data_IF_250647984500
#
_entry.id   IF_250647984500
#
_cell.length_a   1.000
_cell.length_b   1.000
_cell.length_c   1.000
_cell.angle_alpha   90.00
_cell.angle_beta   90.00
_cell.angle_gamma   90.00
#
_symmetry.space_group_name_H-M   'P 1'
#
loop_
_entity.id
_entity.type
_entity.pdbx_description
1 polymer ?
#
# COMPACT_ATOMS: atom_id res chain seq x y z
N UNK A 1 -19.81 -9.29 51.44
CA UNK A 1 -19.69 -10.05 50.72
C UNK A 1 -20.35 -9.78 49.27
N UNK A 2 -21.27 -9.10 48.69
CA UNK A 2 -21.41 -8.30 47.69
C UNK A 2 -21.42 -7.82 46.97
N UNK A 3 -20.56 -6.66 47.19
CA UNK A 3 -20.10 -5.47 46.89
C UNK A 3 -18.85 -6.09 46.23
N UNK A 4 -17.37 -6.28 46.99
CA UNK A 4 -16.58 -7.26 46.23
C UNK A 4 -16.79 -7.87 44.77
N UNK A 5 -17.50 -8.82 45.22
CA UNK A 5 -18.06 -9.25 43.77
C UNK A 5 -18.52 -9.04 42.67
N UNK A 6 -19.25 -7.53 42.81
CA UNK A 6 -19.75 -6.77 42.06
C UNK A 6 -18.86 -5.54 41.18
N UNK A 7 -17.54 -5.77 42.10
CA UNK A 7 -16.88 -4.48 41.62
C UNK A 7 -15.74 -5.61 40.89
N UNK A 8 -15.32 -6.83 41.60
CA UNK A 8 -14.85 -7.85 40.59
C UNK A 8 -14.88 -7.85 38.74
N UNK A 9 -16.33 -7.82 38.97
CA UNK A 9 -16.85 -8.28 37.70
C UNK A 9 -16.93 -7.34 36.88
N UNK A 10 -17.34 -5.84 37.57
CA UNK A 10 -17.12 -5.00 36.34
C UNK A 10 -15.83 -4.08 35.73
N UNK A 11 -14.51 -5.03 36.48
CA UNK A 11 -13.16 -4.14 36.06
C UNK A 11 -13.16 -5.28 35.17
N UNK A 12 -13.51 -6.46 35.62
CA UNK A 12 -13.34 -7.64 34.08
C UNK A 12 -13.75 -7.42 33.15
N UNK A 13 -15.25 -6.77 32.93
CA UNK A 13 -15.74 -6.47 31.93
C UNK A 13 -15.31 -5.13 31.43
N UNK A 14 -14.41 -4.97 32.01
CA UNK A 14 -14.06 -3.28 31.65
C UNK A 14 -12.42 -3.77 30.27
N UNK A 15 -11.82 -4.64 31.16
CA UNK A 15 -10.44 -4.95 30.70
C UNK A 15 -10.74 -5.85 29.54
N UNK A 16 -11.90 -6.84 29.43
CA UNK A 16 -12.28 -7.49 27.70
C UNK A 16 -12.84 -6.83 27.20
N UNK A 17 -13.40 -5.23 27.23
CA UNK A 17 -13.92 -4.22 26.16
C UNK A 17 -12.39 -3.70 25.94
N UNK A 18 -11.50 -2.99 26.53
CA UNK A 18 -10.24 -2.60 26.27
C UNK A 18 -9.32 -3.15 25.35
N UNK A 19 -9.25 -4.79 25.66
CA UNK A 19 -8.57 -5.67 24.48
C UNK A 19 -9.41 -6.15 23.37
N UNK A 20 -10.13 -6.06 22.80
CA UNK A 20 -10.83 -6.32 22.19
C UNK A 20 -10.97 -4.83 20.80
N UNK A 21 -10.68 -3.79 21.31
CA UNK A 21 -10.54 -2.47 20.24
C UNK A 21 -9.51 -2.32 19.76
N UNK A 22 -8.39 -3.06 20.33
CA UNK A 22 -6.75 -2.88 20.18
C UNK A 22 -6.30 -3.83 18.30
N UNK A 23 -7.02 -4.79 17.99
CA UNK A 23 -7.06 -4.95 16.69
C UNK A 23 -8.01 -4.80 15.76
N UNK A 24 -8.20 -3.68 15.50
CA UNK A 24 -8.98 -3.24 14.53
C UNK A 24 -8.62 -2.91 13.03
N UNK A 25 -7.20 -2.51 13.14
CA UNK A 25 -6.44 -1.77 12.01
C UNK A 25 -5.52 -2.45 11.35
N UNK A 26 -4.94 -3.56 11.70
CA UNK A 26 -4.16 -4.06 10.71
C UNK A 26 -4.57 -3.60 8.84
N UNK A 27 -4.66 -2.50 8.36
CA UNK A 27 -4.61 -2.01 7.27
C UNK A 27 -3.56 -2.27 6.35
N UNK A 28 -3.28 -3.33 5.14
CA UNK A 28 -2.25 -3.30 4.53
C UNK A 28 -2.47 -2.08 3.68
N UNK A 29 -1.11 -1.61 4.12
CA UNK A 29 -0.83 -0.21 3.30
C UNK A 29 -0.16 -0.60 1.56
N UNK A 30 -0.48 -1.73 1.54
CA UNK A 30 0.80 -2.14 0.09
C UNK A 30 0.03 -1.22 -1.19
N UNK A 31 -1.33 -0.92 -1.04
CA UNK A 31 -1.42 0.15 -2.18
C UNK A 31 -1.96 1.59 -1.81
N UNK A 32 -0.68 1.64 -1.05
CA UNK A 32 -1.27 3.20 -0.44
C UNK A 32 -0.74 4.68 -1.44
N UNK A 33 0.43 3.86 -2.17
CA UNK A 33 0.52 5.07 -2.91
C UNK A 33 0.54 4.67 -4.84
N UNK A 34 -0.11 5.81 -5.20
CA UNK A 34 -0.19 5.38 -6.59
C UNK A 34 0.14 5.75 -7.28
N UNK A 35 0.64 6.08 -8.48
CA UNK A 35 1.44 6.33 -9.26
C UNK A 35 1.17 6.03 -10.88
N UNK A 36 0.74 7.34 -11.55
CA UNK A 36 -0.30 7.01 -12.67
C UNK A 36 0.63 7.86 -13.90
N UNK A 37 -0.26 7.82 -15.48
CA UNK A 37 0.80 8.20 -16.40
C UNK A 37 0.54 9.76 -16.61
N UNK A 38 1.61 10.42 -17.03
CA UNK A 38 1.59 11.88 -16.96
C UNK A 38 2.62 12.08 -15.95
N UNK A 39 3.34 11.55 -15.42
CA UNK A 39 4.27 11.96 -14.39
C UNK A 39 4.22 11.97 -13.06
N UNK A 40 2.30 11.98 -12.93
CA UNK A 40 1.57 11.98 -11.70
C UNK A 40 1.32 11.23 -10.64
N UNK A 41 1.17 10.99 -9.24
CA UNK A 41 0.35 10.29 -8.60
C UNK A 41 -0.33 10.81 -7.35
N UNK A 42 -0.73 9.54 -6.56
CA UNK A 42 -1.24 10.29 -5.16
C UNK A 42 -0.83 9.26 -4.19
N UNK A 43 -0.69 9.94 -2.85
CA UNK A 43 0.24 9.44 -1.21
C UNK A 43 -1.07 9.28 -0.79
N UNK A 44 -2.30 8.10 -0.45
CA UNK A 44 -2.82 8.11 0.61
C UNK A 44 -2.69 7.81 2.23
N UNK A 45 -1.28 7.88 2.54
CA UNK A 45 -0.44 7.64 3.85
C UNK A 45 -0.92 8.55 5.19
N UNK A 46 -1.48 9.80 4.53
CA UNK A 46 -2.30 10.84 5.38
C UNK A 46 -3.72 10.65 5.52
N UNK A 47 -4.20 11.60 6.40
CA UNK A 47 -5.70 11.67 6.89
C UNK A 47 -6.27 12.21 5.36
N UNK A 48 -5.73 13.07 4.87
CA UNK A 48 -5.52 13.34 3.47
C UNK A 48 -4.92 12.73 2.39
N UNK A 49 -5.24 12.64 0.85
CA UNK A 49 -4.60 12.03 0.11
C UNK A 49 -3.78 13.68 -0.45
N UNK A 50 -2.13 13.18 -1.01
CA UNK A 50 -1.23 14.36 -0.85
C UNK A 50 -1.16 13.60 -2.91
N UNK A 51 -1.28 14.87 -3.63
CA UNK A 51 -0.81 14.61 -5.14
C UNK A 51 0.73 15.02 -5.30
N UNK A 52 1.34 13.56 -5.49
CA UNK A 52 2.81 13.42 -6.12
C UNK A 52 2.93 14.15 -7.57
N UNK A 53 4.26 14.63 -8.11
CA UNK A 53 4.11 15.17 -8.95
C UNK A 53 6.14 14.68 -9.56
N UNK A 54 6.67 13.95 -8.52
CA UNK A 54 8.10 13.21 -8.88
C UNK A 54 8.02 11.98 -9.74
N UNK A 55 7.06 11.43 -10.32
CA UNK A 55 7.01 10.34 -10.62
C UNK A 55 7.44 10.62 -12.38
N UNK A 56 7.73 9.18 -12.75
CA UNK A 56 8.68 9.65 -13.94
C UNK A 56 8.02 8.55 -15.25
N UNK A 57 6.86 8.07 -14.68
CA UNK A 57 6.21 7.10 -15.79
C UNK A 57 5.14 7.81 -16.22
N UNK A 58 5.30 7.71 -17.42
CA UNK A 58 4.68 8.16 -18.92
C UNK A 58 4.06 7.20 -19.64
N UNK A 59 2.59 6.76 -19.53
CA UNK A 59 1.30 5.64 -19.75
C UNK A 59 -0.02 6.76 -20.35
N UNK A 60 -0.15 5.70 -21.53
CA UNK A 60 -1.96 6.62 -21.81
C UNK A 60 -3.15 5.76 -20.99
N UNK A 61 -2.30 4.43 -20.18
CA UNK A 61 -3.62 3.68 -19.78
C UNK A 61 -2.60 3.05 -18.81
N UNK A 62 -2.87 1.50 -18.90
CA UNK A 62 -2.60 1.27 -17.63
C UNK A 62 -1.37 1.11 -16.86
N UNK A 63 -0.68 1.35 -15.61
CA UNK A 63 -0.16 1.11 -14.81
C UNK A 63 -0.16 0.32 -13.62
N UNK A 64 0.90 0.26 -12.72
CA UNK A 64 0.86 -0.58 -11.70
C UNK A 64 2.01 0.00 -10.60
N UNK A 65 1.48 -0.04 -9.67
CA UNK A 65 2.06 0.38 -7.83
C UNK A 65 1.89 -0.55 -6.83
N UNK A 66 3.03 -0.59 -6.31
CA UNK A 66 3.30 -1.63 -4.71
C UNK A 66 4.19 -0.74 -4.03
N UNK A 67 3.38 -0.93 -2.40
CA UNK A 67 4.11 -0.17 -1.53
C UNK A 67 4.34 -1.65 -0.46
N UNK A 68 5.35 -1.10 0.53
CA UNK A 68 5.84 -2.21 1.15
C UNK A 68 4.11 -2.19 1.99
N UNK A 69 3.94 -3.50 3.63
CA UNK A 69 3.26 -3.15 4.34
C UNK A 69 3.00 -1.78 5.18
N UNK A 70 3.96 -0.77 5.75
CA UNK A 70 3.90 0.55 6.13
C UNK A 70 3.58 1.55 5.47
N UNK A 71 3.68 1.24 4.59
CA UNK A 71 3.28 1.90 2.85
C UNK A 71 3.79 3.07 2.21
N UNK A 72 4.98 2.86 1.99
CA UNK A 72 6.67 2.68 1.44
C UNK A 72 6.53 2.33 0.23
N UNK A 73 6.43 3.18 -0.88
CA UNK A 73 6.57 2.91 -2.33
C UNK A 73 7.84 2.02 -2.37
N UNK A 74 7.71 0.86 -3.25
CA UNK A 74 8.63 0.01 -3.30
C UNK A 74 9.21 0.20 -4.96
N UNK A 75 7.89 -0.34 -5.46
CA UNK A 75 8.08 0.08 -7.06
C UNK A 75 7.18 0.43 -8.06
N UNK A 76 6.83 1.03 -9.21
CA UNK A 76 6.06 1.04 -10.06
C UNK A 76 6.01 0.80 -11.71
N UNK A 77 5.50 0.34 -12.24
CA UNK A 77 5.66 0.27 -13.73
C UNK A 77 4.51 0.43 -14.91
N UNK A 78 4.33 0.89 -16.35
CA UNK A 78 3.75 0.81 -17.36
C UNK A 78 3.99 -0.49 -18.07
N UNK A 79 4.77 -1.68 -17.29
CA UNK A 79 4.50 -2.83 -18.04
C UNK A 79 5.62 -2.84 -19.75
N UNK A 80 6.81 -1.86 -19.51
CA UNK A 80 7.52 -2.01 -20.65
C UNK A 80 8.78 -1.42 -19.93
N UNK A 81 8.69 -0.63 -18.83
CA UNK A 81 9.92 -0.52 -17.29
C UNK A 81 8.79 -0.53 -16.41
N UNK A 82 10.02 -0.74 -15.52
CA UNK A 82 10.41 -0.67 -13.73
C UNK A 82 11.33 0.07 -13.44
N UNK A 83 9.91 1.34 -12.44
CA UNK A 83 10.84 2.18 -11.45
C UNK A 83 11.00 1.88 -10.42
N UNK A 84 12.10 2.12 -9.54
CA UNK A 84 12.43 1.78 -8.10
C UNK A 84 11.53 3.28 -7.21
N UNK A 85 11.66 2.86 -6.11
CA UNK A 85 11.31 4.08 -5.03
C UNK A 85 12.44 5.30 -5.32
N UNK A 86 13.13 5.49 -6.10
CA UNK A 86 13.95 6.39 -6.37
C UNK A 86 13.67 7.17 -7.85
N UNK A 87 13.16 6.62 -8.80
CA UNK A 87 12.04 7.21 -9.79
C UNK A 87 13.03 6.52 -10.63
N UNK A 88 14.11 5.31 -10.86
CA UNK A 88 15.32 4.55 -11.43
C UNK A 88 14.56 3.61 -12.26
N UNK A 89 14.84 2.96 -13.10
CA UNK A 89 14.67 2.28 -14.02
C UNK A 89 15.84 1.12 -13.41
N UNK A 90 14.71 0.57 -12.77
CA UNK A 90 16.06 -1.14 -12.13
C UNK A 90 16.45 -1.86 -12.83
N UNK A 91 17.30 -2.49 -12.31
CA UNK A 91 18.22 -3.57 -13.32
C UNK A 91 16.91 -4.37 -14.02
N UNK A 92 18.04 -4.69 -15.05
CA UNK A 92 16.49 -5.32 -16.23
C UNK A 92 15.22 -4.95 -16.13
N UNK A 93 14.86 -3.96 -15.69
CA UNK A 93 13.21 -3.75 -15.51
C UNK A 93 12.83 -2.47 -16.94
N UNK A 94 14.10 -2.51 -18.08
CA UNK A 94 13.13 -2.29 -18.84
C UNK A 94 13.07 -3.39 -20.33
N UNK A 95 12.41 -2.85 -21.26
CA UNK A 95 12.31 -3.59 -22.51
C UNK A 95 11.27 -4.64 -22.53
N UNK A 96 10.42 -4.44 -20.96
CA UNK A 96 9.45 -5.58 -20.81
C UNK A 96 8.14 -5.71 -22.29
N UNK A 97 7.38 -6.85 -22.18
CA UNK A 97 6.44 -6.79 -22.98
C UNK A 97 5.09 -6.47 -23.29
N UNK A 98 5.16 -5.44 -22.33
CA UNK A 98 3.49 -4.95 -21.60
C UNK A 98 3.79 -3.60 -22.81
N UNK A 99 2.52 -3.12 -22.62
CA UNK A 99 1.98 -2.05 -24.02
C UNK A 99 1.69 -0.78 -23.43
N UNK A 100 2.12 0.29 -23.76
CA UNK A 100 1.69 1.96 -22.65
C UNK A 100 0.14 1.84 -23.19
N UNK A 101 -0.39 1.41 -24.07
CA UNK A 101 -1.77 1.70 -24.16
C UNK A 101 -2.48 0.56 -23.43
N UNK A 102 -2.28 -0.29 -23.29
CA UNK A 102 -3.16 -1.84 -22.84
C UNK A 102 -3.34 -1.15 -21.31
N UNK A 103 -4.78 -1.40 -21.15
CA UNK A 103 -5.99 -1.61 -20.21
C UNK A 103 -5.21 -1.66 -19.18
N UNK A 104 -4.56 -3.52 -19.26
CA UNK A 104 -4.23 -3.74 -18.10
C UNK A 104 -2.72 -4.04 -18.28
N UNK A 105 -1.95 -3.00 -18.00
CA UNK A 105 -0.67 -3.24 -18.71
C UNK A 105 0.64 -4.43 -17.81
N UNK A 106 0.42 -4.16 -16.77
CA UNK A 106 0.95 -5.43 -15.74
C UNK A 106 0.16 -5.41 -14.31
N UNK A 107 0.40 -6.58 -13.86
CA UNK A 107 -0.56 -7.07 -12.68
C UNK A 107 0.97 -7.71 -11.70
N UNK A 108 0.91 -6.67 -10.54
CA UNK A 108 2.32 -7.09 -9.40
C UNK A 108 1.30 -8.14 -8.63
N UNK A 109 2.05 -9.33 -8.46
CA UNK A 109 1.76 -10.48 -7.20
C UNK A 109 2.63 -10.54 -6.49
N UNK A 110 2.68 -10.21 -5.04
CA UNK A 110 3.42 -10.85 -3.60
C UNK A 110 3.80 -11.89 -4.01
N UNK A 111 5.08 -12.44 -3.67
CA UNK A 111 5.32 -13.57 -3.65
C UNK A 111 5.05 -14.52 -2.42
N UNK A 112 3.53 -15.53 -1.89
CA UNK A 112 3.93 -16.05 -0.87
C UNK A 112 4.90 -16.38 -0.14
N UNK A 113 4.94 -15.90 1.38
CA UNK A 113 5.97 -16.33 1.95
C UNK A 113 7.04 -15.13 2.43
N UNK A 114 6.98 -14.83 1.26
CA UNK A 114 7.75 -13.12 1.75
C UNK A 114 7.06 -12.48 2.21
N UNK A 115 7.39 -11.68 3.51
CA UNK A 115 6.44 -10.04 3.75
C UNK A 115 7.91 -9.48 3.47
N UNK A 116 7.80 -8.13 2.25
CA UNK A 116 8.21 -7.24 2.26
C UNK A 116 7.68 -6.02 2.79
#
# INVERSE_FOLDING_TARGET
MKLRTTIFSMTLLFNVTLICSSNLFAQNKRTNIWYLGEYGGVDFNSTSPAALSNGVLNTVEGCATICDDNGNLLFYTNGVEVFNKQHVIMPNGSGLFGGTSSSQSALIVPMPGNNV
#
